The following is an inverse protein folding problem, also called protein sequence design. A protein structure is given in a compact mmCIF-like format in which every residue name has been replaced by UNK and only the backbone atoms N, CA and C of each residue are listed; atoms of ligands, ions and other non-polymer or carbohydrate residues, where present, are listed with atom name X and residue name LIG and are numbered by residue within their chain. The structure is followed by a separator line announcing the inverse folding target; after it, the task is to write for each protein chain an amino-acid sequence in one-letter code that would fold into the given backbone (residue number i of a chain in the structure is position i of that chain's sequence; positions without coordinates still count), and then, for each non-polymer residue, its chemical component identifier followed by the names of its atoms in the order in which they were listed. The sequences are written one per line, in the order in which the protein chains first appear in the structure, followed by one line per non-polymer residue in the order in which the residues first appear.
data_IF_031144513276
#
_entry.id   IF_031144513276
#
_cell.length_a   1.000
_cell.length_b   1.000
_cell.length_c   1.000
_cell.angle_alpha   90.00
_cell.angle_beta   90.00
_cell.angle_gamma   90.00
#
_symmetry.space_group_name_H-M   'P 1'
#
loop_
_entity.id
_entity.type
_entity.pdbx_description
1 polymer ?
#
# COMPACT_ATOMS: atom_id res chain seq x y z
N UNK A 1 -8.56 15.46 -10.23
CA UNK A 1 -7.57 15.33 -10.69
C UNK A 1 -7.80 13.34 -10.94
N UNK A 2 -7.51 12.79 -11.93
CA UNK A 2 -7.93 11.91 -11.83
C UNK A 2 -6.08 11.00 -11.42
N UNK A 3 -6.85 9.97 -10.49
CA UNK A 3 -5.28 9.33 -9.63
C UNK A 3 -5.72 7.95 -9.47
N UNK A 4 -4.60 6.83 -9.33
CA UNK A 4 -4.53 5.80 -8.99
C UNK A 4 -4.24 5.41 -7.34
N UNK A 5 -4.66 4.56 -7.08
CA UNK A 5 -4.66 3.92 -5.62
C UNK A 5 -3.16 2.93 -5.71
N UNK A 6 -2.51 2.96 -4.81
CA UNK A 6 -1.45 1.76 -4.78
C UNK A 6 -1.77 1.59 -3.02
N UNK A 7 -1.83 0.47 -2.78
CA UNK A 7 -0.95 0.13 -1.61
C UNK A 7 0.36 -0.43 -1.26
N UNK A 8 1.31 -0.53 -0.40
CA UNK A 8 2.62 -0.63 -0.54
C UNK A 8 2.74 -2.19 0.34
N UNK A 9 2.84 -2.50 1.08
CA UNK A 9 3.03 -3.96 1.63
C UNK A 9 2.24 -4.91 0.99
N UNK A 10 2.86 -6.01 0.30
CA UNK A 10 2.18 -6.72 -0.59
C UNK A 10 1.52 -6.13 -1.77
N UNK A 11 1.64 -5.04 -2.38
CA UNK A 11 1.52 -4.38 -3.51
C UNK A 11 2.51 -3.80 -4.27
N UNK A 12 3.35 -2.99 -3.92
CA UNK A 12 4.46 -2.54 -4.35
C UNK A 12 5.67 -3.17 -3.87
N UNK A 13 5.83 -3.48 -2.61
CA UNK A 13 7.01 -3.90 -1.70
C UNK A 13 6.54 -5.01 -0.95
N UNK A 14 7.79 -6.19 -1.08
CA UNK A 14 7.35 -7.36 -0.85
C UNK A 14 7.81 -7.36 0.59
N UNK A 15 6.91 -7.60 1.79
CA UNK A 15 7.44 -7.60 2.94
C UNK A 15 7.76 -9.13 3.62
N UNK A 16 7.58 -9.70 2.56
CA UNK A 16 7.45 -11.59 3.43
C UNK A 16 8.64 -11.76 4.17
N UNK A 17 9.74 -11.22 3.93
CA UNK A 17 11.02 -11.04 4.55
C UNK A 17 11.35 -11.17 6.54
N UNK A 18 9.80 -10.09 6.54
CA UNK A 18 9.64 -9.46 7.95
C UNK A 18 7.76 -9.52 8.73
N UNK A 19 7.79 -10.75 7.99
CA UNK A 19 6.42 -11.61 8.80
C UNK A 19 6.53 -11.99 9.65
N UNK A 20 7.77 -12.26 10.04
CA UNK A 20 7.99 -13.82 11.10
C UNK A 20 8.28 -12.87 12.38
N UNK A 21 8.67 -11.84 12.14
CA UNK A 21 8.68 -10.69 13.88
C UNK A 21 6.73 -10.78 14.10
N UNK A 22 5.98 -10.23 12.75
CA UNK A 22 4.68 -10.34 13.42
C UNK A 22 3.88 -11.94 13.86
N UNK A 23 4.39 -13.00 12.93
CA UNK A 23 3.53 -13.76 13.40
C UNK A 23 3.97 -14.92 14.55
N UNK A 24 5.24 -14.47 15.31
CA UNK A 24 6.24 -15.60 16.27
C UNK A 24 6.05 -14.61 17.78
N UNK A 25 6.11 -13.07 17.75
CA UNK A 25 6.26 -12.25 18.39
C UNK A 25 5.28 -11.23 18.79
N UNK A 26 4.80 -11.40 17.48
CA UNK A 26 3.33 -9.94 17.42
C UNK A 26 4.29 -7.93 17.88
N UNK A 27 5.69 -8.59 16.94
CA UNK A 27 6.60 -7.76 17.20
C UNK A 27 6.77 -6.30 16.13
N UNK A 28 5.79 -5.63 15.99
CA UNK A 28 5.24 -4.59 14.97
C UNK A 28 6.73 -3.59 14.73
N UNK A 29 7.47 -3.85 16.11
CA UNK A 29 8.25 -2.70 16.05
C UNK A 29 9.86 -2.94 15.03
N UNK A 30 10.03 -4.10 15.34
CA UNK A 30 11.37 -5.04 14.49
C UNK A 30 11.01 -5.01 12.78
N UNK A 31 9.09 -5.47 12.93
CA UNK A 31 8.58 -5.19 11.53
C UNK A 31 9.05 -3.71 10.67
N UNK A 32 8.52 -3.03 11.01
CA UNK A 32 8.35 -1.64 10.55
C UNK A 32 9.95 -1.34 10.15
N UNK A 33 10.96 -1.55 11.22
CA UNK A 33 12.27 -1.31 11.23
C UNK A 33 13.15 -2.15 9.75
N UNK A 34 12.11 -3.33 9.58
CA UNK A 34 13.36 -3.54 8.64
C UNK A 34 12.48 -3.48 6.93
N UNK A 35 11.42 -2.14 7.28
CA UNK A 35 11.04 -2.11 5.48
C UNK A 35 11.67 -1.45 4.74
N UNK A 36 12.75 -1.22 4.56
CA UNK A 36 13.87 -0.42 3.97
C UNK A 36 14.63 -1.43 3.02
N UNK A 37 14.55 -2.68 3.86
CA UNK A 37 15.20 -3.72 2.71
C UNK A 37 14.19 -4.74 1.94
N UNK A 38 12.93 -4.20 2.03
CA UNK A 38 11.74 -4.69 1.32
C UNK A 38 12.07 -4.95 -0.35
N UNK A 39 11.98 -5.72 -1.21
CA UNK A 39 12.31 -6.47 -2.88
C UNK A 39 10.81 -5.38 -3.52
N UNK A 40 11.32 -4.73 -4.02
CA UNK A 40 9.97 -4.56 -4.94
C UNK A 40 9.10 -5.19 -5.92
N UNK A 41 8.29 -5.24 -5.47
CA UNK A 41 7.46 -6.26 -6.61
C UNK A 41 7.19 -5.84 -8.25
N UNK A 42 8.02 -6.30 -9.28
CA UNK A 42 8.41 -5.44 -10.23
C UNK A 42 6.75 -5.30 -11.03
N UNK A 43 6.10 -6.00 -11.52
CA UNK A 43 4.97 -6.16 -11.90
C UNK A 43 4.23 -5.13 -11.78
N UNK A 44 4.15 -4.52 -10.59
CA UNK A 44 2.90 -4.19 -10.07
C UNK A 44 3.65 -2.66 -9.91
N UNK A 45 5.02 -2.26 -9.58
CA UNK A 45 5.97 -1.05 -9.58
C UNK A 45 5.72 -0.78 -11.04
N UNK A 46 6.04 -1.37 -12.42
CA UNK A 46 5.75 -1.36 -13.37
C UNK A 46 4.70 -0.69 -13.60
N UNK A 47 3.18 -1.29 -13.30
CA UNK A 47 2.16 -0.42 -13.62
C UNK A 47 1.79 0.71 -13.14
N UNK A 48 2.38 1.16 -12.03
CA UNK A 48 2.52 2.57 -11.35
C UNK A 48 3.18 3.69 -12.49
N UNK A 49 4.59 3.10 -12.45
CA UNK A 49 5.41 3.93 -13.49
C UNK A 49 4.55 4.27 -14.98
N UNK A 50 3.50 3.23 -15.29
CA UNK A 50 3.14 3.45 -16.44
C UNK A 50 2.24 4.34 -16.38
N UNK A 51 1.28 4.24 -15.76
CA UNK A 51 -0.02 5.25 -14.73
C UNK A 51 1.08 6.99 -14.87
N UNK A 52 2.27 7.05 -14.24
CA UNK A 52 2.26 8.40 -14.02
C UNK A 52 3.22 8.80 -15.79
N UNK A 53 3.84 7.80 -16.22
CA UNK A 53 4.13 7.97 -17.75
C UNK A 53 2.64 8.82 -18.34
N UNK A 54 1.66 8.11 -18.33
CA UNK A 54 0.49 8.24 -19.14
C UNK A 54 -0.30 9.85 -18.63
N UNK A 55 0.55 10.80 -17.43
CA UNK A 55 -0.13 11.48 -16.99
C UNK A 55 -0.99 11.47 -15.84
N UNK A 56 -1.55 10.18 -15.14
CA UNK A 56 -1.99 9.97 -13.85
C UNK A 56 -1.09 10.70 -12.71
N UNK A 57 -2.25 11.07 -11.24
CA UNK A 57 -1.41 11.04 -10.80
C UNK A 57 -1.23 9.84 -9.80
N UNK A 58 -0.59 9.94 -8.77
CA UNK A 58 -0.34 8.25 -7.65
C UNK A 58 -0.82 8.65 -6.45
N UNK A 59 -1.89 7.97 -5.49
CA UNK A 59 -2.20 8.41 -4.37
C UNK A 59 -1.34 6.55 -3.70
N UNK A 60 -0.68 6.79 -3.03
CA UNK A 60 0.05 5.43 -2.31
C UNK A 60 -0.94 5.62 -0.68
N UNK A 61 -1.61 4.83 -0.61
CA UNK A 61 -2.07 4.74 0.53
C UNK A 61 -1.68 3.44 1.80
N UNK A 62 -1.28 3.48 2.74
CA UNK A 62 -0.20 2.41 3.50
C UNK A 62 -0.86 1.76 4.86
N UNK A 63 -1.00 1.09 5.20
CA UNK A 63 -0.94 0.75 6.71
C UNK A 63 0.22 1.34 7.76
N UNK A 64 1.37 1.20 7.25
CA UNK A 64 2.22 1.58 7.58
C UNK A 64 2.03 2.89 8.63
N UNK A 65 2.47 2.47 9.72
CA UNK A 65 2.49 3.89 10.72
C UNK A 65 3.29 4.91 10.27
N UNK A 66 3.25 6.01 10.43
CA UNK A 66 3.75 7.44 9.83
C UNK A 66 5.13 7.50 10.73
N UNK A 67 5.69 6.89 11.58
CA UNK A 67 6.98 6.16 12.70
C UNK A 67 8.14 6.26 11.04
N UNK A 68 7.86 5.29 10.47
CA UNK A 68 8.70 5.26 9.67
C UNK A 68 7.97 5.78 7.99
N UNK A 69 7.77 7.23 8.29
CA UNK A 69 7.70 8.10 6.69
C UNK A 69 8.53 8.31 6.06
N UNK A 70 9.82 8.41 6.98
CA UNK A 70 11.46 8.89 5.80
C UNK A 70 11.86 8.03 5.44
N UNK A 71 11.70 6.62 6.13
CA UNK A 71 12.23 4.98 5.06
C UNK A 71 11.64 4.43 4.30
N UNK A 72 10.22 4.87 4.35
CA UNK A 72 8.62 4.81 3.17
C UNK A 72 9.56 5.60 2.50
N UNK A 73 9.67 7.12 2.25
CA UNK A 73 9.72 7.84 1.19
C UNK A 73 10.98 7.53 0.45
N UNK A 74 11.76 7.15 1.25
CA UNK A 74 13.13 6.83 0.88
C UNK A 74 13.14 5.64 -0.06
N UNK A 75 12.59 4.13 0.22
CA UNK A 75 12.64 3.29 0.00
C UNK A 75 11.26 3.11 -1.66
N UNK A 76 10.42 4.33 -1.42
CA UNK A 76 9.52 4.87 -2.60
C UNK A 76 10.49 5.40 -4.12
N UNK A 77 11.54 6.19 -3.49
CA UNK A 77 12.44 7.52 -4.41
C UNK A 77 13.46 6.14 -4.86
N UNK A 78 13.79 5.48 -4.17
CA UNK A 78 15.15 4.36 -4.60
C UNK A 78 14.29 3.30 -5.47
N UNK A 79 13.24 3.48 -5.60
CA UNK A 79 12.84 2.04 -6.68
C UNK A 79 11.37 2.70 -7.73
N UNK A 80 11.94 4.33 -7.96
CA UNK A 80 10.76 5.15 -9.16
C UNK A 80 10.29 4.96 -8.62
N UNK A 81 9.20 4.70 -7.83
CA UNK A 81 7.97 5.32 -7.50
C UNK A 81 7.54 6.46 -7.23
N UNK A 82 7.32 7.48 -7.99
CA UNK A 82 7.10 8.62 -7.98
C UNK A 82 5.62 9.10 -7.64
N UNK A 83 4.86 10.21 -6.54
CA UNK A 83 3.44 10.25 -5.77
C UNK A 83 3.52 10.87 -5.55
N UNK A 84 2.39 11.55 -5.92
CA UNK A 84 1.40 12.97 -5.47
C UNK A 84 1.11 13.24 -4.10
N UNK A 85 0.49 12.62 -3.40
CA UNK A 85 0.23 11.77 -2.03
C UNK A 85 0.57 10.70 -1.44
N UNK A 86 1.16 11.24 -0.09
CA UNK A 86 1.34 9.24 0.96
C UNK A 86 0.47 9.47 2.40
N UNK A 87 -0.57 8.72 2.35
CA UNK A 87 -1.23 8.74 3.12
C UNK A 87 -0.86 7.19 4.17
N UNK A 88 -0.53 7.56 4.94
CA UNK A 88 -0.02 6.50 6.35
C UNK A 88 -0.62 6.36 7.55
N UNK A 89 -0.91 5.41 8.06
CA UNK A 89 -1.20 5.45 9.98
C UNK A 89 -0.86 6.14 10.42
N UNK A 90 -1.93 7.40 11.14
CA UNK A 90 -1.26 8.29 11.90
C UNK A 90 -1.08 7.10 13.53
N UNK A 91 -0.17 7.71 14.30
CA UNK A 91 0.82 7.57 15.73
C UNK A 91 -0.39 7.40 16.07
N UNK A 92 -0.77 5.72 17.29
CA UNK A 92 -1.84 5.73 18.31
C UNK A 92 -3.12 5.34 17.25
N UNK A 93 -3.38 5.84 16.03
CA UNK A 93 -4.42 4.89 15.06
C UNK A 93 -4.56 3.57 15.19
N UNK A 94 -5.77 3.02 15.46
CA UNK A 94 -5.86 1.20 15.82
C UNK A 94 -7.23 0.95 15.03
N UNK A 95 -7.28 1.51 14.22
CA UNK A 95 -8.38 1.01 12.95
C UNK A 95 -8.22 -0.18 12.33
N UNK A 96 -9.04 -0.87 12.02
CA UNK A 96 -8.93 -2.03 10.76
C UNK A 96 -8.05 -1.29 10.03
N UNK A 97 -7.39 -1.64 9.00
CA UNK A 97 -6.86 -1.70 7.74
C UNK A 97 -7.68 -1.07 6.64
N UNK A 98 -9.01 -2.24 6.57
CA UNK A 98 -9.74 -1.62 5.49
C UNK A 98 -10.81 -0.24 5.79
N UNK A 99 -10.59 0.11 7.53
CA UNK A 99 -11.10 1.56 7.90
C UNK A 99 -10.59 2.68 7.64
N UNK A 100 -9.15 1.96 7.44
CA UNK A 100 -8.01 3.70 7.13
C UNK A 100 -8.65 3.67 5.66
N UNK A 101 -8.23 2.29 4.62
CA UNK A 101 -8.38 2.40 3.14
C UNK A 101 -9.79 3.44 3.25
N UNK A 102 -10.99 3.23 3.41
CA UNK A 102 -12.22 4.10 3.44
C UNK A 102 -11.86 5.25 3.77
N UNK A 103 -11.22 5.94 4.79
CA UNK A 103 -10.72 7.13 5.31
C UNK A 103 -10.25 7.71 4.54
N UNK A 104 -9.45 6.90 3.80
CA UNK A 104 -8.24 7.66 2.84
C UNK A 104 -8.93 8.07 1.48
N UNK A 105 -9.69 7.03 0.61
CA UNK A 105 -10.46 7.39 -0.31
C UNK A 105 -11.81 8.89 0.05
N UNK A 106 -11.94 8.94 1.52
CA UNK A 106 -12.69 10.24 1.82
C UNK A 106 -11.78 11.65 1.78
N UNK A 107 -10.69 11.28 2.33
CA UNK A 107 -9.58 12.32 2.17
C UNK A 107 -9.21 12.83 0.85
N UNK A 108 -8.56 11.94 0.06
CA UNK A 108 -8.37 12.21 -1.27
C UNK A 108 -9.59 12.67 -2.06
N UNK A 109 -10.49 12.77 -2.12
CA UNK A 109 -11.93 13.15 -2.60
C UNK A 109 -12.06 14.40 -2.37
N UNK A 110 -11.73 14.69 -0.71
CA UNK A 110 -11.99 16.35 -0.55
C UNK A 110 -11.00 17.07 -0.64
N UNK A 111 -9.88 16.62 -0.92
CA UNK A 111 -8.33 17.60 -1.74
C UNK A 111 -8.79 17.39 -3.02
N UNK A 112 -9.70 17.07 -3.81
CA UNK A 112 -9.90 16.61 -5.14
C UNK A 112 -9.39 16.49 -5.93
N UNK A 113 -8.94 15.02 -5.39
CA UNK A 113 -8.68 13.84 -6.25
C UNK A 113 -9.92 12.62 -6.94
N UNK A 114 -9.92 12.73 -7.81
CA UNK A 114 -10.61 11.75 -8.70
C UNK A 114 -10.06 10.16 -8.98
N UNK A 115 -9.99 9.45 -7.77
CA UNK A 115 -10.09 8.33 -7.82
C UNK A 115 -10.13 6.98 -8.60
N UNK A 116 -9.86 6.41 -9.40
CA UNK A 116 -10.36 5.58 -10.22
C UNK A 116 -10.14 4.00 -9.88
N UNK A 117 -9.41 4.03 -9.73
CA UNK A 117 -8.87 2.61 -9.55
C UNK A 117 -7.99 2.36 -8.23
N UNK A 118 -8.29 1.36 -7.37
CA UNK A 118 -7.03 1.17 -6.32
C UNK A 118 -6.55 -0.50 -6.61
N UNK A 119 -5.36 -0.69 -5.95
CA UNK A 119 -4.66 -1.28 -6.13
C UNK A 119 -4.32 -2.27 -4.51
N UNK A 120 -4.57 -3.58 -4.77
CA UNK A 120 -4.42 -3.78 -2.60
C UNK A 120 -4.17 -5.41 -3.21
N UNK A 121 -3.28 -5.71 -2.17
CA UNK A 121 -3.86 -7.32 -2.39
C UNK A 121 -4.20 -8.26 -0.89
N UNK A 122 -4.74 -7.34 0.25
CA UNK A 122 -5.38 -8.03 1.36
C UNK A 122 -7.13 -7.89 1.33
N UNK A 123 -7.59 -9.19 1.39
CA UNK A 123 -8.75 -9.12 0.93
C UNK A 123 -9.97 -8.24 1.62
N UNK A 124 -9.78 -7.94 3.14
CA UNK A 124 -10.04 -7.30 3.24
C UNK A 124 -10.41 -5.34 3.25
N UNK A 125 -9.24 -5.41 2.45
CA UNK A 125 -8.74 -4.13 2.13
C UNK A 125 -9.79 -3.58 0.60
N UNK A 126 -9.39 -4.80 -0.15
CA UNK A 126 -10.20 -4.93 -1.30
C UNK A 126 -11.54 -5.06 -1.52
N UNK A 127 -12.53 -5.67 -0.78
CA UNK A 127 -13.58 -5.50 -0.31
C UNK A 127 -14.19 -4.41 0.13
N UNK A 128 -13.43 -3.84 0.73
CA UNK A 128 -13.65 -2.39 1.79
C UNK A 128 -13.54 -1.08 0.37
N UNK A 129 -12.65 -1.01 -0.56
CA UNK A 129 -12.21 -0.21 -1.46
C UNK A 129 -13.91 -0.35 -2.61
N UNK A 130 -14.19 -1.58 -2.45
CA UNK A 130 -15.26 -1.89 -3.67
C UNK A 130 -16.95 -1.47 -3.36
N UNK A 131 -16.93 -1.95 -1.76
CA UNK A 131 -17.70 -1.39 -1.06
C UNK A 131 -18.09 0.25 -1.11
N UNK A 132 -16.91 0.81 -0.92
CA UNK A 132 -17.33 2.24 -1.17
C UNK A 132 -17.12 2.96 -2.52
N UNK A 133 -17.32 1.68 -3.44
CA UNK A 133 -18.12 1.91 -4.80
C UNK A 133 -16.63 2.62 -5.37
N UNK A 134 -15.39 2.49 -5.47
CA UNK A 134 -13.68 2.16 -5.90
C UNK A 134 -13.89 0.96 -6.50
N UNK A 135 -13.27 0.73 -7.69
CA UNK A 135 -12.91 -0.61 -8.82
C UNK A 135 -11.58 -0.78 -7.87
N UNK A 136 -11.09 -1.97 -7.64
CA UNK A 136 -10.09 -2.22 -7.03
C UNK A 136 -9.57 -3.57 -7.78
N UNK A 137 -8.23 -4.04 -8.21
CA UNK A 137 -7.39 -4.74 -9.13
C UNK A 137 -6.54 -5.42 -7.46
N UNK A 138 -7.41 -6.27 -7.15
CA UNK A 138 -6.43 -7.48 -6.32
C UNK A 138 -5.54 -8.01 -6.80
N UNK A 139 -4.23 -7.46 -6.15
CA UNK A 139 -2.52 -8.26 -6.73
C UNK A 139 -2.41 -9.29 -5.50
N UNK A 140 -1.25 -9.84 -5.91
CA UNK A 140 -0.58 -11.53 -5.41
C UNK A 140 0.52 -11.42 -6.16
N UNK A 141 1.38 -11.55 -4.86
CA UNK A 141 3.18 -11.69 -5.15
C UNK A 141 2.88 -13.40 -4.84
N UNK A 142 3.35 -13.91 -6.21
CA UNK A 142 2.96 -15.45 -6.30
C UNK A 142 4.58 -15.86 -5.19
N UNK A 143 5.41 -15.39 -5.00
CA UNK A 143 6.11 -15.87 -3.32
C UNK A 143 5.69 -16.07 -2.69
N UNK A 144 4.67 -14.58 -2.14
CA UNK A 144 3.86 -14.80 -0.93
C UNK A 144 2.59 -15.99 -0.78
N UNK A 145 2.44 -16.80 -2.04
CA UNK A 145 1.21 -17.69 -2.39
C UNK A 145 1.72 -19.17 -2.68
N UNK A 146 2.80 -19.45 -2.48
CA UNK A 146 3.70 -21.26 -2.93
C UNK A 146 3.28 -21.87 -1.81
N UNK A 147 2.11 -21.74 -0.82
CA UNK A 147 2.11 -22.02 0.50
C UNK A 147 0.17 -22.16 0.39
N UNK A 148 -0.40 -23.40 -0.14
CA UNK A 148 -1.70 -23.34 -0.48
C UNK A 148 -1.95 -23.48 2.08
N UNK A 149 -2.62 -22.32 2.25
CA UNK A 149 -3.46 -22.71 3.40
C UNK A 149 -4.64 -23.32 3.61
N UNK A 150 -4.39 -23.64 4.49
CA UNK A 150 -5.80 -24.55 4.52
C UNK A 150 -6.49 -23.95 5.23
#
# INVERSE_FOLDING_TARGET
MKCYIFDLDGTLADDSHRWHYVERSNDWDSYYAACSADKPIEHVVAIARSLLAAGYRLAIVTGRSEQIRRETEAWLLAHGVLYDVLIMRKRGDRRLNSELKVSALHELRSRGYLPLMAFDDLEPAVQAWRAAGLPCAQVSNVAAWTVEHP
#
